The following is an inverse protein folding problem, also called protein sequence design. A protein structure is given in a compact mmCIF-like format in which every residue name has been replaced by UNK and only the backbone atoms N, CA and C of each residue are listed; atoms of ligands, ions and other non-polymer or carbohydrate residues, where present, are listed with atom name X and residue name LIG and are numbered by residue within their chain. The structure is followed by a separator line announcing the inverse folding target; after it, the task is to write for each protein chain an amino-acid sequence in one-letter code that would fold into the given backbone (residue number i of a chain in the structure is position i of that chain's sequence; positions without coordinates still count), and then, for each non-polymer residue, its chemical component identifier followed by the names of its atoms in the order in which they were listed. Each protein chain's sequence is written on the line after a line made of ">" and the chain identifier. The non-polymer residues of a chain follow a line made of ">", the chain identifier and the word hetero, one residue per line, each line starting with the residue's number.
data_IF_412479624305
#
_entry.id   IF_412479624305
#
_cell.length_a   1.000
_cell.length_b   1.000
_cell.length_c   1.000
_cell.angle_alpha   90.00
_cell.angle_beta   90.00
_cell.angle_gamma   90.00
#
_symmetry.space_group_name_H-M   'P 1'
#
loop_
_entity.id
_entity.type
_entity.pdbx_description
1 polymer ?
#
# COMPACT_ATOMS: atom_id res chain seq x y z
N UNK A 1 52.62 21.79 -20.25
CA UNK A 1 50.84 21.88 -19.40
C UNK A 1 49.80 21.45 -19.61
N UNK A 2 49.66 20.75 -19.83
CA UNK A 2 48.22 20.22 -20.49
C UNK A 2 46.99 20.63 -20.17
N UNK A 3 46.19 21.69 -19.58
CA UNK A 3 45.05 22.00 -18.35
C UNK A 3 44.06 20.81 -18.39
N UNK A 4 43.68 20.35 -20.02
CA UNK A 4 42.32 19.58 -20.04
C UNK A 4 42.28 18.29 -19.75
N UNK A 5 43.58 17.45 -18.74
CA UNK A 5 43.15 16.23 -18.09
C UNK A 5 42.20 16.60 -16.48
N UNK A 6 42.36 17.67 -16.27
CA UNK A 6 41.49 18.11 -15.00
C UNK A 6 39.88 18.17 -15.31
N UNK A 7 39.91 18.60 -16.76
CA UNK A 7 38.26 19.04 -17.07
C UNK A 7 37.62 17.38 -17.20
N UNK A 8 38.02 16.61 -17.99
CA UNK A 8 37.58 15.13 -17.63
C UNK A 8 37.13 14.28 -16.15
N UNK A 9 38.15 14.62 -15.43
CA UNK A 9 37.74 14.10 -13.93
C UNK A 9 36.65 14.77 -13.60
N UNK A 10 36.35 15.69 -13.87
CA UNK A 10 34.78 16.10 -12.82
C UNK A 10 33.41 16.29 -13.26
N UNK A 11 33.65 15.03 -14.69
CA UNK A 11 32.61 14.89 -15.69
C UNK A 11 32.22 13.14 -15.04
N UNK A 12 32.90 13.02 -14.46
CA UNK A 12 32.86 11.60 -13.97
C UNK A 12 32.39 10.90 -12.85
N UNK A 13 32.02 12.72 -12.20
CA UNK A 13 31.44 12.39 -10.77
C UNK A 13 30.12 12.93 -10.28
N UNK A 14 29.24 13.41 -11.77
CA UNK A 14 28.08 13.56 -12.16
C UNK A 14 27.06 12.54 -12.22
N UNK A 15 27.85 11.46 -12.60
CA UNK A 15 26.66 10.41 -13.17
C UNK A 15 25.89 9.35 -11.87
N UNK A 16 26.43 9.89 -10.36
CA UNK A 16 26.09 8.44 -9.52
C UNK A 16 24.44 8.99 -9.22
N UNK A 17 23.60 10.23 -9.74
CA UNK A 17 21.71 9.66 -8.90
C UNK A 17 21.35 9.10 -9.93
N UNK A 18 20.92 7.55 -10.11
CA UNK A 18 20.21 6.95 -10.62
C UNK A 18 18.73 7.21 -9.37
N UNK A 19 18.24 7.69 -9.70
CA UNK A 19 16.71 7.75 -8.84
C UNK A 19 15.89 5.97 -9.03
N UNK A 20 16.21 5.33 -7.62
CA UNK A 20 15.64 4.20 -7.50
C UNK A 20 14.37 3.72 -7.24
N UNK A 21 14.24 2.76 -8.63
CA UNK A 21 12.69 2.77 -8.84
C UNK A 21 11.63 2.63 -7.50
N UNK A 22 11.07 2.87 -7.65
CA UNK A 22 10.11 2.72 -5.99
C UNK A 22 9.78 1.36 -6.00
N UNK A 23 9.99 0.72 -4.75
CA UNK A 23 9.39 -0.69 -4.27
C UNK A 23 7.68 -0.73 -4.50
N UNK A 24 7.20 0.50 -4.23
CA UNK A 24 5.97 -0.25 -3.63
C UNK A 24 5.09 1.24 -4.46
N UNK A 25 3.74 0.70 -4.60
CA UNK A 25 2.74 1.82 -5.06
C UNK A 25 2.32 2.92 -3.57
N UNK A 26 2.59 3.67 -3.70
CA UNK A 26 1.56 4.56 -2.46
C UNK A 26 0.34 5.44 -2.48
N UNK A 27 0.09 6.11 -3.78
CA UNK A 27 -0.94 6.61 -3.72
C UNK A 27 -1.69 7.14 -2.85
N UNK A 28 -2.93 6.72 -2.61
CA UNK A 28 -3.92 7.58 -1.72
C UNK A 28 -4.01 7.52 -0.03
N UNK A 29 -2.97 6.31 -0.07
CA UNK A 29 -3.12 5.20 1.26
C UNK A 29 -2.83 6.38 2.91
N UNK A 30 -1.73 7.01 2.37
CA UNK A 30 -1.02 7.81 3.51
C UNK A 30 -2.68 8.99 3.65
N UNK A 31 -3.04 9.36 2.67
CA UNK A 31 -4.12 10.63 3.05
C UNK A 31 -5.37 10.24 3.25
N UNK A 32 -5.49 9.22 2.86
CA UNK A 32 -6.53 8.07 3.31
C UNK A 32 -6.87 7.94 4.56
N UNK A 33 -5.94 7.79 4.81
CA UNK A 33 -5.50 6.95 6.56
C UNK A 33 -5.68 8.09 7.83
N UNK A 34 -4.91 9.07 6.83
CA UNK A 34 -4.95 10.79 7.59
C UNK A 34 -6.41 11.13 7.73
N UNK A 35 -7.02 11.33 6.82
CA UNK A 35 -8.86 11.51 6.62
C UNK A 35 -9.65 10.83 7.46
N UNK A 36 -9.51 9.05 7.30
CA UNK A 36 -10.52 8.54 8.37
C UNK A 36 -10.12 8.93 9.51
N UNK A 37 -9.21 8.79 10.80
CA UNK A 37 -8.71 9.90 11.55
C UNK A 37 -9.11 10.97 11.67
N UNK A 38 -8.60 11.84 11.46
CA UNK A 38 -8.86 13.32 11.59
C UNK A 38 -9.98 13.96 10.73
N UNK A 39 -10.50 13.31 10.09
CA UNK A 39 -11.86 14.26 8.93
C UNK A 39 -13.17 12.86 8.93
N UNK A 40 -13.68 11.79 9.72
CA UNK A 40 -14.13 10.81 9.29
C UNK A 40 -15.33 11.53 8.12
N UNK A 41 -15.83 12.43 8.46
CA UNK A 41 -16.80 12.96 7.67
C UNK A 41 -16.38 12.89 6.09
N UNK A 42 -15.35 13.45 5.74
CA UNK A 42 -14.57 13.20 4.07
C UNK A 42 -14.03 11.95 4.36
N UNK A 43 -13.84 11.05 4.87
CA UNK A 43 -13.17 9.93 4.48
C UNK A 43 -14.38 8.60 5.48
N UNK A 44 -15.89 8.40 4.64
CA UNK A 44 -16.43 7.29 4.61
C UNK A 44 -16.22 6.26 4.35
N UNK A 45 -16.50 5.08 4.79
CA UNK A 45 -16.02 3.65 4.52
C UNK A 45 -15.85 3.36 3.17
N UNK A 46 -17.16 4.03 2.44
CA UNK A 46 -17.28 4.03 1.14
C UNK A 46 -16.07 5.10 -0.16
N UNK A 47 -15.77 6.17 0.75
CA UNK A 47 -14.73 6.76 0.05
C UNK A 47 -13.50 6.09 0.24
N UNK A 48 -13.31 5.38 1.61
CA UNK A 48 -11.77 4.85 1.98
C UNK A 48 -12.00 3.47 0.67
N UNK A 49 -12.76 2.79 0.60
CA UNK A 49 -13.04 1.53 -0.11
C UNK A 49 -12.73 1.51 -1.46
N UNK A 50 -13.52 2.65 -2.19
CA UNK A 50 -13.34 3.27 -3.37
C UNK A 50 -11.73 3.87 -3.80
N UNK A 51 -10.99 4.68 -2.96
CA UNK A 51 -9.40 4.87 -2.89
C UNK A 51 -8.65 4.13 -2.40
N UNK A 52 -8.83 3.16 -1.99
CA UNK A 52 -8.04 1.72 -2.00
C UNK A 52 -8.17 0.75 -2.98
N UNK A 53 -8.93 0.46 -3.23
CA UNK A 53 -9.18 -0.04 -4.30
C UNK A 53 -8.46 0.62 -5.86
N UNK A 54 -8.83 2.06 -5.84
CA UNK A 54 -8.19 2.70 -7.25
C UNK A 54 -6.54 2.62 -7.03
N UNK A 55 -6.23 2.76 -5.43
CA UNK A 55 -4.68 2.01 -5.75
C UNK A 55 -4.12 0.96 -6.03
N UNK A 56 -4.53 0.32 -5.39
CA UNK A 56 -4.79 -1.33 -6.26
C UNK A 56 -4.59 -1.47 -7.72
N UNK A 57 -5.47 -0.88 -7.95
CA UNK A 57 -5.82 -0.99 -9.77
C UNK A 57 -4.40 -0.11 -10.54
N UNK A 58 -3.73 0.70 -9.90
CA UNK A 58 -3.00 1.70 -9.72
C UNK A 58 -1.38 0.91 -9.96
N UNK A 59 -1.69 0.80 -8.88
CA UNK A 59 -0.33 -0.31 -8.53
C UNK A 59 0.19 -1.58 -9.69
N UNK A 60 -1.25 -2.40 -9.80
CA UNK A 60 -1.18 -3.03 -10.81
C UNK A 60 -0.46 -2.86 -11.94
N UNK A 61 -1.36 -2.09 -12.76
CA UNK A 61 -1.06 -1.06 -14.12
C UNK A 61 0.60 -0.16 -14.07
N UNK A 62 0.90 -0.17 -13.32
CA UNK A 62 2.35 0.88 -13.10
C UNK A 62 3.33 -0.81 -12.58
N UNK A 63 2.81 -2.09 -12.55
CA UNK A 63 3.90 -3.04 -12.33
C UNK A 63 4.48 -2.81 -11.29
N UNK A 64 4.01 -2.34 -10.05
CA UNK A 64 4.30 -2.27 -8.91
C UNK A 64 3.22 -2.84 -7.51
N UNK A 65 4.14 -3.44 -6.46
CA UNK A 65 3.62 -4.29 -5.45
C UNK A 65 2.69 -3.02 -5.11
N UNK A 66 1.39 -3.21 -4.65
CA UNK A 66 0.89 -2.55 -3.08
C UNK A 66 1.67 -1.86 -2.24
N UNK A 67 1.85 -1.32 -1.46
CA UNK A 67 2.67 -0.69 -0.33
C UNK A 67 2.20 -1.61 0.94
N UNK A 68 2.70 -2.17 1.87
CA UNK A 68 2.32 -3.04 3.40
C UNK A 68 1.29 -2.08 3.60
N UNK A 69 0.64 -2.96 4.04
CA UNK A 69 -1.14 -2.41 4.92
C UNK A 69 -1.89 -1.97 3.76
N UNK A 70 -2.00 -1.66 2.42
CA UNK A 70 -2.58 -1.67 1.60
C UNK A 70 -3.84 -2.59 1.97
N UNK A 71 -3.85 -3.56 1.78
CA UNK A 71 -4.49 -4.93 1.47
C UNK A 71 -5.29 -5.10 3.15
N UNK A 72 -4.49 -5.05 4.03
CA UNK A 72 -4.67 -4.83 5.28
C UNK A 72 -5.74 -3.86 5.90
N UNK A 73 -5.56 -2.77 5.24
CA UNK A 73 -6.74 -1.58 5.53
C UNK A 73 -7.86 -1.40 4.81
N UNK A 74 -7.75 -2.29 3.42
CA UNK A 74 -9.22 -1.95 2.43
C UNK A 74 -9.68 -3.94 3.18
N UNK A 75 -9.07 -4.73 3.46
CA UNK A 75 -9.36 -5.62 4.18
C UNK A 75 -10.80 -5.13 5.65
N UNK A 76 -9.81 -4.45 6.62
CA UNK A 76 -10.60 -4.36 7.68
C UNK A 76 -11.88 -2.83 6.89
N UNK A 77 -11.48 -2.36 6.00
CA UNK A 77 -13.26 -1.42 5.74
C UNK A 77 -13.86 -2.31 4.92
N UNK A 78 -13.43 -3.10 4.63
CA UNK A 78 -14.87 -4.49 3.61
C UNK A 78 -15.21 -5.08 5.25
N UNK A 79 -14.48 -4.99 6.09
CA UNK A 79 -15.29 -5.91 7.28
C UNK A 79 -16.26 -4.79 8.37
N UNK A 80 -15.44 -3.59 8.33
CA UNK A 80 -16.84 -2.74 8.96
C UNK A 80 -18.04 -2.27 8.11
N UNK A 81 -17.42 -2.84 6.73
CA UNK A 81 -19.09 -2.79 5.77
C UNK A 81 -20.28 -3.72 5.75
N UNK A 82 -19.25 -5.00 6.11
CA UNK A 82 -20.32 -6.22 6.69
C UNK A 82 -19.86 -7.36 5.39
N UNK A 83 -19.16 -6.61 4.36
CA UNK A 83 -18.82 -7.85 2.93
C UNK A 83 -17.23 -8.94 3.22
N UNK A 84 -17.66 -9.88 4.73
CA UNK A 84 -16.55 -10.64 4.90
C UNK A 84 -15.91 -11.31 4.29
N UNK A 85 -16.32 -12.01 3.09
CA UNK A 85 -15.30 -12.87 2.10
C UNK A 85 -14.37 -11.95 1.47
N UNK A 86 -14.77 -10.73 1.33
CA UNK A 86 -13.54 -9.07 0.50
C UNK A 86 -12.94 -9.37 1.71
N UNK A 87 -12.92 -8.89 2.97
CA UNK A 87 -12.30 -8.84 4.03
C UNK A 87 -11.01 -10.06 4.04
N UNK A 88 -11.97 -11.04 4.10
CA UNK A 88 -10.84 -12.28 4.50
C UNK A 88 -9.97 -12.60 2.88
N UNK A 89 -10.43 -12.36 1.70
CA UNK A 89 -9.56 -12.44 0.51
C UNK A 89 -8.47 -11.49 0.82
N UNK A 90 -8.62 -9.59 1.27
CA UNK A 90 -8.00 -8.70 1.58
C UNK A 90 -6.67 -9.31 2.65
N UNK A 91 -7.12 -9.77 3.70
CA UNK A 91 -6.03 -10.24 4.88
C UNK A 91 -4.99 -11.44 4.10
N UNK A 92 -5.54 -12.00 3.49
CA UNK A 92 -5.02 -13.51 3.19
C UNK A 92 -4.22 -12.55 2.11
N UNK A 93 -4.19 -11.54 1.12
CA UNK A 93 -3.47 -11.22 0.22
C UNK A 93 -2.41 -10.45 1.09
N UNK A 94 -2.75 -9.64 1.93
CA UNK A 94 -2.15 -9.00 2.46
C UNK A 94 -0.77 -9.58 3.47
N UNK A 95 -1.02 -11.05 3.96
CA UNK A 95 -0.02 -12.00 4.39
C UNK A 95 0.53 -13.02 3.43
N UNK A 96 0.35 -12.85 2.62
CA UNK A 96 0.91 -13.61 1.35
C UNK A 96 1.75 -12.66 0.71
N UNK A 97 1.83 -11.62 0.41
CA UNK A 97 2.83 -10.37 0.21
C UNK A 97 3.92 -10.11 1.02
N UNK A 98 3.57 -9.77 2.60
CA UNK A 98 4.09 -9.71 3.47
C UNK A 98 3.86 -10.51 4.77
N UNK A 99 4.73 -11.74 4.87
CA UNK A 99 4.63 -12.77 5.73
C UNK A 99 4.86 -12.65 7.21
N UNK A 100 5.43 -11.24 7.40
CA UNK A 100 5.73 -10.77 8.92
C UNK A 100 4.35 -10.37 9.27
N UNK A 101 3.20 -10.03 8.18
CA UNK A 101 2.33 -9.71 8.88
C UNK A 101 1.16 -10.56 9.10
N UNK A 102 1.23 -11.90 9.22
CA UNK A 102 0.72 -13.23 9.07
C UNK A 102 -0.33 -13.54 10.35
N UNK A 103 0.57 -13.37 11.30
CA UNK A 103 0.00 -13.45 12.49
C UNK A 103 -1.09 -12.73 13.08
N UNK A 104 -0.86 -11.53 12.58
CA UNK A 104 -1.98 -10.19 12.45
C UNK A 104 -3.40 -10.66 11.88
N UNK A 105 -3.02 -11.02 10.53
CA UNK A 105 -4.16 -11.02 9.62
C UNK A 105 -4.87 -12.43 9.61
N UNK A 106 -4.22 -13.75 10.21
CA UNK A 106 -4.85 -14.46 11.35
C UNK A 106 -5.70 -14.18 11.91
N UNK A 107 -5.83 -13.50 12.56
CA UNK A 107 -6.67 -12.89 13.68
C UNK A 107 -7.53 -12.20 12.95
N UNK A 108 -7.16 -11.43 11.88
CA UNK A 108 -7.95 -10.86 11.47
C UNK A 108 -8.68 -11.54 10.40
N UNK A 109 -8.63 -12.35 9.86
CA UNK A 109 -9.19 -13.49 9.10
C UNK A 109 -9.95 -14.26 10.25
N UNK A 110 -9.97 -14.75 11.08
CA UNK A 110 -11.29 -15.76 12.89
C UNK A 110 -12.10 -14.70 13.21
N UNK A 111 -11.56 -13.10 13.57
CA UNK A 111 -12.12 -12.21 13.78
C UNK A 111 -14.07 -12.47 12.54
N UNK A 112 -13.53 -12.19 11.87
CA UNK A 112 -14.06 -11.72 10.18
C UNK A 112 -15.26 -12.95 10.27
N UNK A 113 -14.59 -14.37 10.22
CA UNK A 113 -15.32 -15.77 10.06
C UNK A 113 -16.55 -15.45 11.53
N UNK A 114 -15.65 -15.12 12.44
CA UNK A 114 -16.24 -15.49 13.58
C UNK A 114 -17.61 -14.34 13.74
N UNK A 115 -17.52 -13.18 13.24
CA UNK A 115 -18.73 -11.91 12.88
C UNK A 115 -19.97 -12.75 11.87
N UNK A 116 -19.12 -13.16 10.64
CA UNK A 116 -20.18 -14.03 9.95
C UNK A 116 -21.42 -15.42 10.44
N UNK A 117 -20.62 -16.13 11.57
CA UNK A 117 -21.32 -17.00 11.57
C UNK A 117 -22.30 -17.05 12.75
N UNK A 118 -22.59 -15.68 13.16
CA UNK A 118 -23.68 -14.81 14.15
C UNK A 118 -24.54 -14.57 13.26
#
# INVERSE_FOLDING_TARGET
>A
MKPYLWLGSIVLLLTGCQTARPLYYWGNYENINYLAYAKPDKATLDVQREKLEEDLQKAAGNSLTANPGLHAQLGYVYFQLGRVDDAIKEFTAEKSLFPEAATFMDRMIEKAQGTAAK
#
